data_IF_566210216592
#
_entry.id   IF_566210216592
#
_cell.length_a   1.000
_cell.length_b   1.000
_cell.length_c   1.000
_cell.angle_alpha   90.00
_cell.angle_beta   90.00
_cell.angle_gamma   90.00
#
_symmetry.space_group_name_H-M   'P 1'
#
loop_
_entity.id
_entity.type
_entity.pdbx_description
1 polymer ?
#
# COMPACT_ATOMS: atom_id res chain seq x y z
N UNK A 1 -6.12 -1.85 -35.27
CA UNK A 1 -7.69 -2.26 -34.67
C UNK A 1 -8.15 -0.71 -34.93
N UNK A 2 -9.83 -0.48 -35.26
CA UNK A 2 -10.03 0.89 -35.55
C UNK A 2 -10.76 1.13 -34.39
N UNK A 3 -10.73 2.49 -34.23
CA UNK A 3 -11.35 2.75 -32.19
C UNK A 3 -12.94 2.29 -32.49
N UNK A 4 -13.65 1.51 -33.51
CA UNK A 4 -14.86 1.72 -33.47
C UNK A 4 -15.21 0.33 -33.47
N UNK A 5 -13.87 -0.95 -33.65
CA UNK A 5 -13.60 -1.94 -32.95
C UNK A 5 -13.47 -2.39 -31.58
N UNK A 6 -12.78 -1.50 -31.31
CA UNK A 6 -12.59 -1.38 -29.71
C UNK A 6 -13.90 -0.82 -28.56
N UNK A 7 -14.44 -0.29 -29.44
CA UNK A 7 -15.77 0.35 -28.56
C UNK A 7 -16.57 -1.08 -28.76
N UNK A 8 -16.88 -1.52 -29.46
CA UNK A 8 -17.61 -2.41 -29.70
C UNK A 8 -17.34 -3.57 -29.19
N UNK A 9 -16.04 -4.14 -28.84
CA UNK A 9 -16.07 -4.58 -27.96
C UNK A 9 -16.31 -4.38 -26.50
N UNK A 10 -15.93 -3.43 -26.11
CA UNK A 10 -16.08 -2.39 -24.84
C UNK A 10 -17.55 -2.73 -24.60
N UNK A 11 -18.49 -2.69 -25.47
CA UNK A 11 -20.02 -2.55 -25.42
C UNK A 11 -20.46 -3.73 -25.08
N UNK A 12 -19.73 -4.84 -26.26
CA UNK A 12 -20.23 -6.25 -25.58
C UNK A 12 -20.16 -6.67 -24.23
N UNK A 13 -18.99 -5.78 -23.59
CA UNK A 13 -18.25 -6.82 -22.74
C UNK A 13 -19.30 -5.69 -21.22
N UNK A 14 -20.45 -5.28 -21.37
CA UNK A 14 -21.27 -4.40 -20.33
C UNK A 14 -22.46 -4.70 -20.63
N UNK A 15 -23.38 -4.81 -19.12
CA UNK A 15 -25.08 -4.78 -19.42
C UNK A 15 -25.47 -3.83 -19.91
N UNK A 16 -26.60 -3.29 -19.81
CA UNK A 16 -27.93 -2.27 -20.87
C UNK A 16 -27.82 -1.45 -19.59
N UNK A 17 -27.47 -1.59 -17.95
CA UNK A 17 -27.12 -0.82 -17.30
C UNK A 17 -25.97 0.19 -17.13
N UNK A 18 -24.83 -0.96 -17.36
CA UNK A 18 -23.60 -0.37 -17.42
C UNK A 18 -23.21 0.67 -18.98
N UNK A 19 -23.78 0.10 -19.74
CA UNK A 19 -23.87 1.27 -21.09
C UNK A 19 -24.61 2.43 -20.99
N UNK A 20 -25.68 2.49 -20.38
CA UNK A 20 -26.26 3.96 -19.71
C UNK A 20 -25.29 4.59 -18.85
N UNK A 21 -24.87 3.95 -18.16
CA UNK A 21 -24.32 5.06 -17.15
C UNK A 21 -22.86 5.05 -17.85
N UNK A 22 -22.08 4.13 -18.58
CA UNK A 22 -20.75 4.50 -19.50
C UNK A 22 -20.98 5.58 -20.23
N UNK A 23 -22.04 5.44 -20.84
CA UNK A 23 -22.51 6.71 -21.97
C UNK A 23 -22.59 7.54 -21.40
N UNK A 24 -23.60 8.20 -20.08
CA UNK A 24 -23.46 9.28 -19.70
C UNK A 24 -22.26 10.21 -19.37
N UNK A 25 -21.34 9.38 -18.38
CA UNK A 25 -20.27 9.92 -18.39
C UNK A 25 -19.24 9.80 -19.77
N UNK A 26 -19.65 9.32 -20.55
CA UNK A 26 -18.75 9.89 -22.42
C UNK A 26 -18.94 11.02 -22.31
N UNK A 27 -20.84 11.05 -22.61
CA UNK A 27 -21.55 12.36 -23.13
C UNK A 27 -20.62 13.70 -21.48
N UNK A 28 -20.54 13.80 -20.24
CA UNK A 28 -19.89 14.59 -19.13
C UNK A 28 -19.06 15.00 -20.15
N UNK A 29 -17.95 14.23 -20.38
CA UNK A 29 -16.22 14.07 -20.69
C UNK A 29 -16.63 15.54 -22.13
N UNK A 30 -17.71 14.80 -22.71
CA UNK A 30 -17.64 15.01 -24.43
C UNK A 30 -17.96 16.53 -23.94
N UNK A 31 -18.90 17.19 -23.44
CA UNK A 31 -18.93 18.09 -23.20
C UNK A 31 -18.01 19.24 -22.37
N UNK A 32 -16.91 18.82 -22.20
CA UNK A 32 -15.73 19.34 -21.17
C UNK A 32 -16.36 19.77 -19.84
N UNK A 33 -17.15 18.83 -18.95
CA UNK A 33 -17.70 18.95 -17.64
C UNK A 33 -16.27 17.66 -17.21
N UNK A 34 -16.14 18.12 -16.06
CA UNK A 34 -15.42 17.36 -15.23
C UNK A 34 -15.79 16.21 -14.40
N UNK A 35 -16.14 15.08 -14.92
CA UNK A 35 -16.80 14.16 -14.81
C UNK A 35 -16.15 13.04 -13.86
N UNK A 36 -14.49 13.27 -13.40
CA UNK A 36 -13.67 13.06 -12.20
C UNK A 36 -13.92 13.50 -11.17
N UNK A 37 -14.45 14.66 -11.09
CA UNK A 37 -14.47 15.49 -9.90
C UNK A 37 -15.55 15.02 -8.44
N UNK A 38 -16.97 13.90 -9.42
CA UNK A 38 -17.56 13.23 -8.25
C UNK A 38 -17.65 12.01 -8.93
N UNK A 39 -18.15 11.35 -9.92
CA UNK A 39 -18.25 9.95 -10.36
C UNK A 39 -17.24 9.17 -10.40
N UNK A 40 -16.52 9.30 -10.76
CA UNK A 40 -15.78 8.41 -10.87
C UNK A 40 -15.11 7.09 -9.64
N UNK A 41 -15.14 8.13 -8.39
CA UNK A 41 -15.24 7.81 -7.11
C UNK A 41 -16.56 6.56 -6.94
N UNK A 42 -17.83 7.26 -7.59
CA UNK A 42 -18.96 6.50 -7.56
C UNK A 42 -19.19 5.19 -8.06
N UNK A 43 -18.38 5.50 -9.60
CA UNK A 43 -18.40 4.31 -10.47
C UNK A 43 -17.89 3.33 -10.24
N UNK A 44 -16.22 3.64 -9.61
CA UNK A 44 -15.50 2.98 -9.07
C UNK A 44 -16.01 2.23 -8.32
N UNK A 45 -16.51 2.98 -7.12
CA UNK A 45 -17.51 2.11 -6.02
C UNK A 45 -18.58 1.27 -6.47
N UNK A 46 -19.42 1.62 -7.13
CA UNK A 46 -20.41 1.01 -7.62
C UNK A 46 -19.92 -0.48 -8.45
N UNK A 47 -19.11 -0.39 -9.54
CA UNK A 47 -18.19 -1.18 -10.05
C UNK A 47 -17.36 -2.77 -9.50
N UNK A 48 -17.18 -1.94 -8.53
CA UNK A 48 -16.11 -2.96 -7.39
C UNK A 48 -16.86 -3.45 -6.27
N UNK A 49 -17.92 -3.02 -5.94
CA UNK A 49 -19.04 -3.37 -5.23
C UNK A 49 -19.68 -4.94 -5.94
N UNK A 50 -19.02 -5.93 -5.28
CA UNK A 50 -19.04 -7.22 -5.78
C UNK A 50 -20.40 -7.32 -6.60
N UNK A 51 -20.93 -8.08 -7.52
CA UNK A 51 -21.83 -8.32 -8.30
C UNK A 51 -22.11 -9.49 -7.41
N UNK A 52 -22.80 -9.51 -6.20
CA UNK A 52 -23.46 -10.03 -4.95
C UNK A 52 -24.75 -10.97 -5.10
N UNK A 53 -25.51 -9.89 -6.53
CA UNK A 53 -26.54 -10.47 -6.41
C UNK A 53 -27.11 -11.75 -7.20
N UNK A 54 -25.88 -12.17 -8.45
CA UNK A 54 -26.63 -13.73 -9.12
C UNK A 54 -25.31 -14.92 -8.65
N UNK A 55 -24.71 -14.47 -7.89
CA UNK A 55 -23.69 -15.81 -7.71
C UNK A 55 -24.42 -16.76 -5.98
N UNK A 56 -25.40 -18.10 -6.84
CA UNK A 56 -26.09 -18.79 -6.11
C UNK A 56 -24.99 -18.91 -5.08
N UNK A 57 -25.76 -18.58 -3.36
CA UNK A 57 -25.36 -19.82 -2.29
C UNK A 57 -24.33 -20.99 -2.68
N UNK A 58 -23.45 -20.72 -2.91
CA UNK A 58 -22.49 -21.65 -2.81
C UNK A 58 -20.57 -21.04 -2.43
N UNK A 59 -20.77 -20.11 -1.01
CA UNK A 59 -19.37 -19.74 -0.95
C UNK A 59 -18.44 -20.87 -0.71
N UNK A 60 -18.26 -22.49 -1.26
CA UNK A 60 -17.46 -23.47 -0.97
C UNK A 60 -16.26 -23.29 -1.98
N UNK A 61 -16.49 -22.31 -2.94
CA UNK A 61 -15.15 -22.15 -4.32
C UNK A 61 -15.48 -20.85 -4.13
N UNK A 62 -15.02 -19.94 -3.58
CA UNK A 62 -14.00 -18.76 -3.42
C UNK A 62 -12.80 -18.87 -4.08
N UNK A 63 -12.49 -19.47 -5.06
CA UNK A 63 -11.05 -19.48 -5.84
C UNK A 63 -10.55 -17.74 -5.60
N UNK A 64 -9.40 -17.50 -5.38
CA UNK A 64 -8.82 -16.54 -4.88
C UNK A 64 -8.83 -15.74 -6.53
N UNK A 65 -8.60 -14.61 -6.81
CA UNK A 65 -8.54 -14.39 -8.10
C UNK A 65 -6.90 -14.27 -8.61
N UNK A 66 -6.66 -15.47 -8.61
CA UNK A 66 -5.26 -15.56 -9.05
C UNK A 66 -5.11 -16.71 -10.50
N UNK A 67 -4.68 -16.49 -11.16
CA UNK A 67 -4.83 -17.39 -12.35
C UNK A 67 -4.42 -18.75 -12.20
N UNK A 68 -4.91 -19.68 -12.95
CA UNK A 68 -4.49 -21.39 -11.98
C UNK A 68 -2.85 -21.86 -11.49
N UNK A 69 -2.61 -22.80 -10.86
CA UNK A 69 -0.99 -22.98 -11.26
C UNK A 69 -0.65 -23.47 -12.19
N UNK A 70 -1.30 -23.54 -13.49
CA UNK A 70 -0.72 -24.50 -14.75
C UNK A 70 0.26 -23.84 -15.44
N UNK A 71 -0.10 -22.10 -15.62
CA UNK A 71 0.41 -21.50 -15.94
C UNK A 71 1.48 -20.61 -15.48
N UNK A 72 2.83 -21.02 -15.66
CA UNK A 72 4.11 -20.41 -15.34
C UNK A 72 4.22 -18.86 -15.27
N UNK A 73 3.21 -18.07 -15.63
CA UNK A 73 2.92 -16.85 -16.05
C UNK A 73 3.33 -15.87 -14.71
N UNK A 74 3.15 -15.93 -13.75
CA UNK A 74 3.26 -15.21 -12.29
C UNK A 74 4.71 -15.85 -11.86
N UNK A 75 6.06 -15.03 -12.78
CA UNK A 75 7.05 -14.68 -12.02
C UNK A 75 7.29 -14.16 -10.51
N UNK A 76 7.54 -14.44 -9.50
CA UNK A 76 7.06 -14.07 -8.20
C UNK A 76 7.75 -12.22 -8.17
N UNK A 77 6.32 -11.89 -8.06
CA UNK A 77 6.41 -10.34 -7.38
C UNK A 77 7.48 -9.90 -6.41
N UNK A 78 8.70 -9.49 -6.57
CA UNK A 78 9.43 -8.68 -5.08
C UNK A 78 8.39 -8.00 -3.84
N UNK A 79 8.11 -8.91 -2.90
CA UNK A 79 6.74 -8.71 -2.08
C UNK A 79 7.40 -7.11 -1.27
N UNK A 80 8.94 -6.73 -1.49
CA UNK A 80 9.20 -5.06 -1.24
C UNK A 80 10.00 -4.57 -2.01
N UNK A 81 10.32 -3.50 -1.99
CA UNK A 81 10.60 -2.38 -2.91
C UNK A 81 12.36 -2.49 -2.23
N UNK A 82 13.24 -2.58 -3.57
CA UNK A 82 14.46 -2.31 -2.81
C UNK A 82 15.29 -1.51 -3.80
N UNK A 83 15.96 -0.65 -3.37
CA UNK A 83 16.67 0.81 -3.61
C UNK A 83 18.64 -0.08 -3.40
N UNK A 84 18.82 -1.08 -4.62
CA UNK A 84 20.21 -1.71 -4.50
C UNK A 84 21.19 -0.57 -4.40
N UNK A 85 21.30 0.58 -4.83
CA UNK A 85 22.32 1.64 -5.52
C UNK A 85 21.66 2.84 -4.08
N UNK A 86 21.26 2.15 -3.23
CA UNK A 86 21.07 3.31 -2.04
C UNK A 86 21.63 2.61 -0.90
N UNK A 87 22.46 4.13 -0.26
CA UNK A 87 23.37 3.99 1.18
C UNK A 87 22.18 3.07 1.83
N UNK A 88 22.65 2.17 2.76
CA UNK A 88 22.12 1.09 4.12
C UNK A 88 22.51 1.56 5.24
N UNK A 89 21.88 2.50 5.53
CA UNK A 89 22.25 2.40 7.45
C UNK A 89 21.18 1.50 8.02
N UNK A 90 21.65 -0.06 8.70
CA UNK A 90 21.40 -0.86 9.58
C UNK A 90 20.23 -0.19 10.76
N UNK A 91 18.89 -0.55 10.97
CA UNK A 91 18.47 -0.61 12.30
C UNK A 91 19.19 -0.92 12.94
N UNK A 92 19.12 -0.45 14.61
CA UNK A 92 19.38 -1.31 16.01
C UNK A 92 18.08 -2.10 15.87
N UNK A 93 18.62 -3.64 16.35
CA UNK A 93 17.31 -4.87 17.16
C UNK A 93 16.46 -3.67 17.51
N UNK A 94 15.25 -4.48 16.92
CA UNK A 94 13.65 -3.46 17.66
C UNK A 94 13.50 -4.17 18.98
N UNK A 95 12.95 -3.33 20.10
CA UNK A 95 13.01 -3.63 21.41
C UNK A 95 11.38 -3.56 21.37
N UNK A 96 10.47 -4.91 22.17
CA UNK A 96 9.02 -4.89 22.11
C UNK A 96 8.49 -3.43 22.47
N UNK A 97 7.49 -2.94 21.86
CA UNK A 97 6.69 -2.15 23.38
C UNK A 97 6.42 -2.83 24.02
N UNK A 98 6.40 -2.26 25.38
CA UNK A 98 6.10 -2.25 26.53
C UNK A 98 4.85 -1.59 26.96
N UNK A 99 3.88 -2.42 28.21
CA UNK A 99 2.40 -1.92 28.15
C UNK A 99 1.63 -2.91 27.87
N UNK A 100 0.45 -2.87 29.12
CA UNK A 100 -1.10 -3.45 28.40
C UNK A 100 -1.07 -3.40 27.24
N UNK A 101 -1.79 -3.46 26.83
CA UNK A 101 -2.60 -3.17 25.07
C UNK A 101 -4.03 -2.57 25.64
N UNK A 102 -4.93 -2.66 26.40
CA UNK A 102 -5.78 -1.77 27.12
C UNK A 102 -5.70 -0.26 27.50
N UNK A 103 -4.79 0.00 28.17
CA UNK A 103 -4.30 0.88 28.61
C UNK A 103 -3.39 1.70 27.16
N UNK A 104 -2.91 1.39 26.67
CA UNK A 104 -2.29 1.72 25.48
C UNK A 104 -3.10 2.83 24.44
N UNK A 105 -4.53 1.84 24.18
CA UNK A 105 -5.64 1.74 23.13
C UNK A 105 -6.17 3.20 24.37
N UNK A 106 -6.54 3.13 25.15
CA UNK A 106 -6.82 4.41 26.13
C UNK A 106 -6.26 5.81 25.89
N UNK A 107 -4.75 5.42 26.15
CA UNK A 107 -3.82 6.74 26.36
C UNK A 107 -4.05 7.16 24.83
N UNK A 108 -3.88 6.81 24.30
CA UNK A 108 -3.06 6.96 22.77
C UNK A 108 -4.11 8.31 22.31
N UNK A 109 -3.14 9.45 21.86
CA UNK A 109 -3.61 10.86 21.78
C UNK A 109 -2.24 11.16 20.37
N UNK A 110 -3.23 11.93 19.31
CA UNK A 110 -2.44 12.72 18.68
C UNK A 110 -1.89 13.86 19.07
N UNK A 111 -0.85 13.80 18.77
CA UNK A 111 0.46 14.97 19.49
C UNK A 111 0.92 15.64 18.05
N UNK A 112 1.49 16.45 18.18
CA UNK A 112 1.88 17.45 17.45
C UNK A 112 2.63 18.31 18.07
N UNK A 113 2.98 18.65 19.45
CA UNK A 113 3.67 19.31 20.15
C UNK A 113 4.76 19.08 20.28
N UNK A 114 5.81 18.80 19.19
CA UNK A 114 7.32 18.08 19.59
C UNK A 114 8.17 19.15 20.04
N UNK A 115 8.97 18.03 20.96
CA UNK A 115 10.18 19.47 21.47
C UNK A 115 11.75 19.81 20.40
N UNK A 116 11.49 19.13 19.49
CA UNK A 116 12.57 19.11 18.29
C UNK A 116 13.83 17.94 18.87
N UNK A 117 13.93 17.71 19.91
CA UNK A 117 14.72 17.06 20.26
C UNK A 117 14.89 15.74 19.63
N UNK A 118 15.89 14.88 19.52
CA UNK A 118 16.37 14.03 18.09
C UNK A 118 15.79 12.57 19.48
N UNK A 119 14.98 11.87 18.63
CA UNK A 119 14.78 10.30 19.30
C UNK A 119 15.55 9.29 19.04
N UNK A 120 16.11 8.25 19.74
CA UNK A 120 17.35 7.13 19.35
C UNK A 120 17.22 6.54 18.21
N UNK A 121 17.98 6.01 17.53
CA UNK A 121 17.67 5.07 16.52
C UNK A 121 17.01 3.51 17.63
N UNK A 122 16.67 3.14 18.47
CA UNK A 122 16.37 1.65 18.95
C UNK A 122 14.96 2.36 18.62
N UNK A 123 14.56 3.85 19.07
CA UNK A 123 13.09 4.25 19.65
C UNK A 123 12.50 3.87 17.30
N UNK A 124 12.88 4.26 16.87
CA UNK A 124 13.06 4.68 15.26
C UNK A 124 12.71 3.22 14.95
N UNK A 125 13.75 2.45 15.13
CA UNK A 125 13.74 0.94 14.64
C UNK A 125 12.43 0.21 15.37
N UNK A 126 12.22 0.33 16.58
CA UNK A 126 10.80 -0.04 17.38
C UNK A 126 9.80 -0.01 16.97
N UNK A 127 9.30 1.32 16.40
CA UNK A 127 8.42 2.30 15.82
C UNK A 127 8.03 0.95 14.33
N UNK A 128 9.12 1.46 13.86
CA UNK A 128 8.86 0.69 12.32
C UNK A 128 8.79 -0.71 12.42
N UNK A 129 9.59 -1.55 13.26
CA UNK A 129 9.19 -2.90 13.38
C UNK A 129 7.56 -3.07 13.61
N UNK A 130 7.25 -2.70 14.94
CA UNK A 130 6.03 -2.94 15.02
C UNK A 130 4.50 -2.17 14.01
N UNK A 131 4.95 -1.00 13.35
CA UNK A 131 4.16 -0.63 12.71
C UNK A 131 4.20 -1.28 11.58
N UNK A 132 5.06 -1.99 10.74
CA UNK A 132 5.40 -2.46 9.46
C UNK A 132 6.74 -3.52 9.36
N UNK A 133 6.84 -3.91 10.08
CA UNK A 133 8.60 -5.06 10.67
C UNK A 133 8.13 -6.15 10.02
N UNK A 134 8.96 -7.16 9.40
CA UNK A 134 8.53 -8.71 9.10
C UNK A 134 8.27 -9.46 10.58
N UNK A 135 7.24 -9.93 11.04
CA UNK A 135 7.07 -10.33 11.80
C UNK A 135 7.92 -11.84 12.05
N UNK A 136 7.68 -12.51 10.50
CA UNK A 136 7.42 -14.13 10.54
C UNK A 136 7.51 -14.76 9.13
N UNK A 137 7.97 -15.25 8.57
CA UNK A 137 8.11 -16.00 7.31
C UNK A 137 7.62 -17.22 7.16
N UNK A 138 6.85 -17.34 6.25
CA UNK A 138 5.89 -18.41 5.53
C UNK A 138 6.22 -18.93 4.34
N UNK A 139 6.14 -20.18 3.70
CA UNK A 139 5.58 -20.46 2.15
C UNK A 139 4.26 -20.62 1.86
N UNK A 140 3.92 -20.10 1.13
CA UNK A 140 2.87 -19.75 0.39
C UNK A 140 3.11 -19.00 -1.18
N UNK A 141 1.65 -19.20 -2.17
CA UNK A 141 1.48 -18.17 -2.72
C UNK A 141 2.39 -17.85 -4.00
N UNK A 142 3.46 -19.81 -3.98
CA UNK A 142 4.48 -19.60 -4.73
C UNK A 142 6.03 -18.92 -4.41
N UNK A 143 6.02 -18.48 -3.40
CA UNK A 143 6.95 -18.34 -2.43
C UNK A 143 7.12 -18.84 -1.50
N UNK A 144 8.89 -19.49 -1.04
CA UNK A 144 9.84 -19.94 -0.24
C UNK A 144 9.75 -19.62 0.88
N UNK A 145 9.72 -18.06 1.24
CA UNK A 145 10.16 -17.37 2.09
C UNK A 145 8.76 -15.86 2.04
N UNK A 146 7.84 -16.07 2.09
CA UNK A 146 6.62 -14.93 1.95
C UNK A 146 6.71 -14.31 4.06
N UNK A 147 7.42 -12.86 4.08
CA UNK A 147 7.23 -12.65 5.38
C UNK A 147 5.88 -11.86 5.40
N UNK A 148 5.41 -12.38 6.72
CA UNK A 148 4.46 -11.46 7.69
C UNK A 148 4.35 -10.70 8.13
N UNK A 149 3.63 -9.44 8.00
CA UNK A 149 3.99 -8.44 8.72
C UNK A 149 2.98 -8.23 10.45
N UNK A 150 3.52 -6.96 10.67
CA UNK A 150 2.90 -6.33 12.38
C UNK A 150 1.20 -6.32 11.93
N UNK A 151 0.74 -5.75 10.29
CA UNK A 151 -0.31 -5.57 10.15
C UNK A 151 -0.92 -6.95 9.49
N UNK A 152 -2.35 -6.85 8.86
CA UNK A 152 -3.08 -8.03 8.33
C UNK A 152 -3.11 -6.97 7.00
N UNK A 153 -2.74 -7.84 5.65
CA UNK A 153 -2.84 -7.36 4.29
C UNK A 153 -3.93 -7.89 2.89
N UNK A 154 -4.81 -7.90 2.95
CA UNK A 154 -5.54 -8.51 1.70
C UNK A 154 -5.16 -9.43 0.71
N UNK A 155 -4.96 -10.86 0.30
CA UNK A 155 -4.63 -11.58 -0.23
C UNK A 155 -2.98 -11.56 -0.05
N UNK A 156 -2.94 -11.39 1.32
CA UNK A 156 -1.35 -11.04 1.57
C UNK A 156 -0.03 -10.22 0.47
N UNK A 157 -0.85 -9.17 -0.15
CA UNK A 157 -0.52 -8.45 -1.13
C UNK A 157 0.97 -7.76 -0.25
N UNK A 158 0.81 -6.92 0.69
CA UNK A 158 1.79 -6.15 1.50
C UNK A 158 1.81 -4.78 0.65
N UNK A 159 1.40 -4.53 0.16
CA UNK A 159 1.17 -2.78 -1.17
C UNK A 159 2.00 -2.11 -0.16
N UNK A 160 1.76 -1.15 0.90
CA UNK A 160 2.42 -0.50 1.94
C UNK A 160 3.75 -0.43 2.22
N UNK A 161 4.39 0.43 1.16
CA UNK A 161 5.58 1.12 1.23
C UNK A 161 6.36 2.06 2.33
N UNK A 162 6.94 1.85 3.46
CA UNK A 162 7.22 3.17 4.10
C UNK A 162 8.45 4.38 3.97
N UNK A 163 7.68 4.99 3.92
CA UNK A 163 9.15 6.49 3.70
C UNK A 163 9.22 7.23 4.81
N UNK A 164 10.69 7.25 4.50
CA UNK A 164 10.76 7.97 6.34
C UNK A 164 11.52 9.77 6.08
N UNK A 165 10.71 10.74 6.10
CA UNK A 165 11.99 12.38 6.08
C UNK A 165 12.33 12.23 7.70
N UNK A 166 13.81 11.66 7.68
CA UNK A 166 14.58 12.24 8.75
C UNK A 166 14.81 13.27 9.26
N UNK A 167 14.84 13.91 10.37
CA UNK A 167 14.77 15.39 10.94
C UNK A 167 15.65 15.56 12.28
N UNK A 168 15.15 14.56 13.15
CA UNK A 168 16.49 14.56 14.30
C UNK A 168 16.17 12.98 14.89
N UNK A 169 16.79 12.21 14.62
CA UNK A 169 17.60 11.00 14.59
C UNK A 169 19.13 10.10 15.27
N UNK A 170 19.03 10.54 16.51
CA UNK A 170 20.39 9.68 17.18
C UNK A 170 21.51 9.09 15.72
N UNK A 171 22.65 9.70 15.22
CA UNK A 171 22.99 8.27 14.66
C UNK A 171 22.85 8.08 13.15
N UNK A 172 21.85 8.61 12.60
CA UNK A 172 21.00 9.07 11.28
C UNK A 172 21.34 10.41 10.88
N UNK A 173 21.87 10.17 9.16
CA UNK A 173 22.09 11.95 8.85
C UNK A 173 20.25 12.16 8.51
N UNK A 174 20.33 13.65 8.50
CA UNK A 174 18.78 14.21 7.72
C UNK A 174 18.42 13.36 6.24
N UNK A 175 17.51 13.09 5.98
CA UNK A 175 17.39 12.68 4.69
C UNK A 175 16.06 12.00 4.77
N UNK A 176 15.46 11.50 2.91
CA UNK A 176 14.44 10.95 2.63
C UNK A 176 15.11 9.19 2.56
N UNK A 177 14.19 8.61 3.42
CA UNK A 177 15.08 6.86 3.20
C UNK A 177 13.72 6.21 2.77
N UNK A 178 13.91 5.39 2.14
CA UNK A 178 13.51 3.88 2.26
C UNK A 178 13.31 2.74 3.45
N UNK A 179 11.79 2.35 4.06
CA UNK A 179 12.64 1.10 5.20
C UNK A 179 12.40 0.12 4.36
N UNK A 180 13.35 -0.35 4.32
CA UNK A 180 13.06 -1.93 3.98
C UNK A 180 13.02 -3.42 4.86
N UNK A 181 11.76 -3.49 5.25
CA UNK A 181 11.61 -4.44 6.13
C UNK A 181 12.01 -5.75 6.88
N UNK A 182 12.05 -6.64 5.72
CA UNK A 182 13.11 -7.87 5.58
C UNK A 182 14.25 -7.49 6.51
N UNK A 183 15.21 -6.75 5.65
CA UNK A 183 16.53 -6.86 6.34
C UNK A 183 16.66 -5.71 7.22
N UNK A 184 15.57 -4.83 7.59
CA UNK A 184 15.51 -4.16 8.50
C UNK A 184 16.45 -3.21 8.48
N UNK A 185 16.59 -2.11 7.85
CA UNK A 185 17.43 -1.38 6.97
C UNK A 185 16.63 0.10 6.52
N UNK A 186 17.14 1.18 6.77
CA UNK A 186 16.79 2.41 6.00
C UNK A 186 17.98 2.70 4.85
N UNK A 187 17.20 2.57 3.57
CA UNK A 187 17.63 3.22 2.41
C UNK A 187 17.61 4.20 2.09
N UNK A 188 18.68 5.08 1.85
CA UNK A 188 18.61 6.49 1.84
C UNK A 188 18.64 6.99 0.23
N UNK A 189 17.65 7.42 0.00
CA UNK A 189 17.02 8.13 -1.14
C UNK A 189 17.33 10.00 -2.07
N UNK A 190 17.37 10.49 -0.63
CA UNK A 190 17.79 11.46 -0.86
C UNK A 190 18.58 12.75 0.28
N UNK A 191 19.16 12.54 0.88
CA UNK A 191 20.48 13.31 1.83
C UNK A 191 19.80 14.69 2.15
N UNK A 192 19.99 15.34 2.95
CA UNK A 192 19.51 16.62 3.90
C UNK A 192 18.34 16.96 4.33
N UNK A 193 17.96 18.09 4.97
CA UNK A 193 16.31 18.39 5.38
C UNK A 193 15.43 18.72 4.57
N UNK A 194 14.46 18.01 4.36
CA UNK A 194 13.24 18.05 3.47
C UNK A 194 12.14 18.31 4.25
N UNK A 195 12.45 18.43 5.31
CA UNK A 195 10.71 18.76 6.41
C UNK A 195 10.15 19.83 6.02
N UNK A 196 10.68 21.39 5.64
CA UNK A 196 10.10 22.05 5.06
C UNK A 196 9.49 22.63 3.75
N UNK A 197 10.18 21.53 2.26
CA UNK A 197 9.61 21.35 1.47
C UNK A 197 8.10 20.52 1.76
N UNK A 198 8.39 19.11 2.67
CA UNK A 198 7.44 18.30 2.80
C UNK A 198 6.14 19.74 3.55
N UNK A 199 6.35 20.19 4.46
CA UNK A 199 5.37 21.33 5.09
C UNK A 199 4.65 22.15 3.97
N UNK A 200 5.54 22.31 2.97
CA UNK A 200 4.80 23.42 1.55
C UNK A 200 3.86 22.91 0.82
N UNK A 201 4.22 21.34 0.90
CA UNK A 201 3.39 20.34 -0.04
C UNK A 201 1.68 20.13 0.23
N UNK A 202 1.38 20.21 1.85
CA UNK A 202 0.06 20.35 2.67
C UNK A 202 -0.65 21.34 2.57
#
# INVERSE_FOLDING_TARGET
MSAKTELQRLVDLLSEYECGHLLSAVQDVAHGERFWEGDIGLLYNEYVKARFFNIGRNTSNIVPAGPAASDDIFAPIPMVKAYTDAERVPLPAPQPPQGDLGTLLHQRRSRRDYTGAPISAAQLSTMLQAACGATEFVSGYGYTRLPLRSFPSSGGLQSPEVYISVQAVEGISPGIYHYHPIDHVLELLKPGQHGETLQNLS
#
